data_IF_652268121046
#
_entry.id   IF_652268121046
#
_cell.length_a   1.000
_cell.length_b   1.000
_cell.length_c   1.000
_cell.angle_alpha   90.00
_cell.angle_beta   90.00
_cell.angle_gamma   90.00
#
_symmetry.space_group_name_H-M   'P 1'
#
loop_
_entity.id
_entity.type
_entity.pdbx_description
1 polymer ?
#
# COMPACT_ATOMS: atom_id res chain seq x y z
N UNK A 1 -4.76 15.19 -13.88
CA UNK A 1 -5.07 15.03 -12.43
C UNK A 1 -4.36 15.88 -11.12
N UNK A 2 -4.86 16.71 -10.28
CA UNK A 2 -4.00 17.65 -9.67
C UNK A 2 -3.06 16.50 -8.98
N UNK A 3 -1.52 17.02 -9.04
CA UNK A 3 0.00 16.47 -8.33
C UNK A 3 0.10 17.26 -7.28
N UNK A 4 0.45 16.58 -6.08
CA UNK A 4 1.09 17.50 -4.90
C UNK A 4 3.00 17.24 -5.32
N UNK A 5 3.45 18.40 -4.47
CA UNK A 5 4.70 18.08 -4.75
C UNK A 5 5.49 17.34 -3.40
N UNK A 6 4.78 17.34 -2.40
CA UNK A 6 5.49 16.43 -0.82
C UNK A 6 4.18 15.62 -0.52
N UNK A 7 4.48 14.76 -0.28
CA UNK A 7 3.51 13.43 0.61
C UNK A 7 2.78 14.18 1.76
N UNK A 8 3.66 15.51 2.58
CA UNK A 8 2.43 16.23 3.56
C UNK A 8 1.90 17.04 2.65
N UNK A 9 1.69 17.27 1.49
CA UNK A 9 0.38 18.45 1.24
C UNK A 9 -0.58 17.39 0.69
N UNK A 10 -0.21 16.40 0.29
CA UNK A 10 -1.14 15.11 -0.48
C UNK A 10 -2.05 14.39 1.41
N UNK A 11 -1.01 14.53 2.19
CA UNK A 11 -2.09 14.26 3.74
C UNK A 11 -2.82 15.05 4.57
N UNK A 12 -2.25 16.62 4.07
CA UNK A 12 -3.42 17.26 4.49
C UNK A 12 -3.89 17.45 3.77
N UNK A 13 -4.41 17.22 2.66
CA UNK A 13 -5.58 17.51 1.96
C UNK A 13 -6.19 16.03 1.99
N UNK A 14 -5.99 14.87 2.64
CA UNK A 14 -6.95 14.10 3.00
C UNK A 14 -7.17 14.18 4.52
N UNK A 15 -6.58 14.81 5.25
CA UNK A 15 -7.07 15.23 6.49
C UNK A 15 -8.16 16.09 6.32
N UNK A 16 -8.33 16.93 5.34
CA UNK A 16 -9.20 17.76 5.32
C UNK A 16 -10.56 17.41 4.12
N UNK A 17 -10.58 15.75 4.21
CA UNK A 17 -11.73 15.08 3.22
C UNK A 17 -11.29 15.47 2.08
N UNK A 18 -10.50 16.53 1.26
CA UNK A 18 -10.13 17.25 0.00
C UNK A 18 -10.24 15.88 -1.05
N UNK A 19 -9.85 15.11 -0.65
CA UNK A 19 -8.78 13.20 -1.43
C UNK A 19 -9.35 12.33 -0.74
N UNK A 20 -10.22 11.60 -1.38
CA UNK A 20 -10.91 10.38 -0.73
C UNK A 20 -10.76 8.67 -2.02
N UNK A 21 -9.74 9.25 -3.14
CA UNK A 21 -9.64 8.37 -3.80
C UNK A 21 -8.33 7.76 -3.71
N UNK A 22 -7.50 6.84 -4.41
CA UNK A 22 -6.50 6.27 -4.34
C UNK A 22 -5.16 7.16 -4.70
N UNK A 23 -3.96 7.06 -4.26
CA UNK A 23 -3.02 7.73 -3.94
C UNK A 23 -2.42 7.66 -5.22
N UNK A 24 -2.40 6.53 -6.52
CA UNK A 24 -1.26 6.45 -7.35
C UNK A 24 -1.21 7.58 -8.06
N UNK A 25 -0.24 8.09 -8.68
CA UNK A 25 0.32 9.05 -9.77
C UNK A 25 0.42 10.38 -8.57
N UNK A 26 -0.29 10.63 -7.40
CA UNK A 26 -0.71 11.86 -6.95
C UNK A 26 1.20 12.54 -6.22
N UNK A 27 2.25 11.90 -6.11
CA UNK A 27 2.93 12.04 -5.22
C UNK A 27 4.36 11.49 -6.22
N UNK A 28 4.79 12.07 -7.10
CA UNK A 28 5.91 11.01 -8.65
C UNK A 28 6.91 11.51 -7.64
N UNK A 29 7.51 10.01 -7.41
CA UNK A 29 9.10 9.89 -6.99
C UNK A 29 8.87 9.57 -5.47
N UNK A 30 7.61 9.41 -4.89
CA UNK A 30 7.92 8.96 -3.45
C UNK A 30 6.61 7.20 -3.68
N UNK A 31 7.40 6.95 -2.42
CA UNK A 31 7.16 5.62 -2.32
C UNK A 31 5.54 5.32 -1.69
N UNK A 32 4.99 4.40 -2.41
CA UNK A 32 3.30 4.39 -1.87
C UNK A 32 3.26 2.54 -1.33
N UNK A 33 2.48 2.63 -0.26
CA UNK A 33 2.25 1.59 0.42
C UNK A 33 0.43 1.38 0.97
N UNK A 34 0.07 0.17 1.48
CA UNK A 34 -1.17 0.01 1.68
C UNK A 34 -1.06 -0.03 3.12
N UNK A 35 -1.85 -0.10 3.60
CA UNK A 35 -1.74 0.17 5.57
C UNK A 35 -2.38 -1.82 5.80
N UNK A 36 -2.24 -2.09 6.79
CA UNK A 36 -2.63 -3.39 7.25
C UNK A 36 -2.78 -2.84 8.98
N UNK A 37 -3.69 -2.96 9.60
CA UNK A 37 -3.45 -2.38 11.09
C UNK A 37 -4.54 -3.96 11.43
N UNK A 38 -3.86 -4.24 12.77
CA UNK A 38 -4.06 -5.84 13.37
C UNK A 38 -3.73 -5.54 15.03
N UNK A 39 -4.42 -6.34 16.07
CA UNK A 39 -4.51 -6.90 17.19
C UNK A 39 -3.09 -7.15 17.27
N UNK A 40 -2.48 -6.51 18.07
CA UNK A 40 -0.94 -7.10 18.83
C UNK A 40 -1.36 -8.22 18.94
N UNK A 41 -1.87 -9.62 19.37
CA UNK A 41 -1.86 -10.71 19.35
C UNK A 41 -1.24 -11.51 17.96
N UNK A 42 -2.09 -10.84 16.87
CA UNK A 42 -1.82 -11.11 15.36
C UNK A 42 -0.70 -10.71 14.65
N UNK A 43 -0.22 -9.66 15.05
CA UNK A 43 1.28 -8.69 14.69
C UNK A 43 1.95 -9.95 14.27
N UNK A 44 2.67 -10.50 15.43
CA UNK A 44 4.24 -11.66 15.01
C UNK A 44 3.77 -12.54 14.12
N UNK A 45 2.77 -12.91 13.99
CA UNK A 45 2.47 -14.20 13.24
C UNK A 45 2.29 -13.28 11.44
N UNK A 46 1.85 -11.92 11.38
CA UNK A 46 1.75 -11.25 10.28
C UNK A 46 3.02 -11.01 10.02
N UNK A 47 3.83 -10.43 10.33
CA UNK A 47 5.12 -10.20 10.19
C UNK A 47 5.91 -11.07 9.99
N UNK A 48 5.73 -12.64 10.64
CA UNK A 48 6.64 -13.15 10.09
C UNK A 48 5.81 -14.11 8.80
N UNK A 49 4.63 -13.99 8.22
CA UNK A 49 3.85 -14.30 7.11
C UNK A 49 4.45 -13.03 5.79
N UNK A 50 4.79 -11.72 6.48
CA UNK A 50 5.20 -11.05 5.46
C UNK A 50 6.84 -11.35 5.11
N UNK A 51 7.63 -11.56 6.19
CA UNK A 51 9.15 -12.22 5.96
C UNK A 51 8.99 -13.23 5.09
N UNK A 52 8.25 -14.29 5.39
CA UNK A 52 8.30 -15.46 4.40
C UNK A 52 8.09 -15.19 2.79
N UNK A 53 7.39 -14.24 2.94
CA UNK A 53 6.78 -13.94 1.32
C UNK A 53 6.87 -12.46 1.10
N UNK A 54 8.01 -11.94 0.91
CA UNK A 54 8.37 -10.34 0.95
C UNK A 54 8.42 -10.24 -1.04
N UNK A 55 7.84 -10.69 -1.73
CA UNK A 55 7.54 -10.36 -2.76
C UNK A 55 6.36 -9.74 -2.49
N UNK A 56 5.17 -10.62 -2.40
CA UNK A 56 3.68 -9.81 -2.17
C UNK A 56 3.37 -9.44 -1.45
N UNK A 57 4.68 -9.15 -0.18
CA UNK A 57 3.63 -8.30 1.20
C UNK A 57 5.60 -7.62 1.75
N UNK A 58 5.61 -6.84 0.89
CA UNK A 58 7.07 -5.89 1.29
C UNK A 58 6.58 -5.14 2.16
N UNK A 59 7.20 -5.18 3.63
CA UNK A 59 7.06 -4.55 4.63
C UNK A 59 7.72 -3.02 4.33
N UNK A 60 7.66 -1.94 4.34
CA UNK A 60 8.39 -0.72 4.05
C UNK A 60 8.33 0.29 5.55
N UNK A 61 7.46 -0.28 6.42
CA UNK A 61 7.48 0.50 7.89
C UNK A 61 5.91 -0.26 8.69
N UNK A 62 6.19 -0.11 9.99
CA UNK A 62 5.69 -0.81 10.65
C UNK A 62 5.45 -0.01 12.30
N UNK A 63 4.32 -0.09 12.96
CA UNK A 63 4.73 0.69 14.29
C UNK A 63 5.70 -0.04 15.31
N UNK A 64 5.97 1.16 16.07
CA UNK A 64 7.57 0.51 16.59
C UNK A 64 6.61 -0.46 18.20
N UNK A 65 5.67 0.86 18.60
CA UNK A 65 4.79 -0.30 19.78
C UNK A 65 3.35 -0.49 19.66
N UNK A 66 2.63 -0.91 20.06
CA UNK A 66 1.04 -1.28 19.61
C UNK A 66 0.83 -0.21 20.49
N UNK A 67 -0.51 0.68 19.66
CA UNK A 67 -1.00 1.96 19.56
C UNK A 67 -0.39 3.23 19.10
N UNK A 68 0.90 2.71 18.84
CA UNK A 68 1.57 4.00 18.09
C UNK A 68 1.06 4.04 16.60
N UNK A 69 0.24 4.94 16.48
CA UNK A 69 -0.61 5.54 15.23
C UNK A 69 0.67 6.74 14.10
N UNK A 70 1.96 6.65 14.57
CA UNK A 70 2.91 7.33 13.75
C UNK A 70 3.68 6.87 13.66
N UNK A 71 4.18 6.60 12.72
CA UNK A 71 5.21 5.82 11.77
C UNK A 71 6.82 6.75 11.13
N UNK A 72 7.09 7.08 12.03
CA UNK A 72 8.25 8.10 11.74
C UNK A 72 9.34 7.90 10.87
N UNK A 73 9.73 7.11 10.49
CA UNK A 73 10.64 6.79 9.18
C UNK A 73 9.93 6.71 8.04
N UNK A 74 8.71 6.77 8.07
CA UNK A 74 7.71 7.08 7.08
C UNK A 74 7.41 8.64 6.54
N UNK A 75 7.16 9.12 7.83
CA UNK A 75 6.66 10.60 7.42
C UNK A 75 6.93 11.47 9.09
N UNK A 76 7.36 12.70 9.32
CA UNK A 76 7.53 13.38 10.34
C UNK A 76 5.71 13.95 11.07
N UNK A 77 5.44 13.86 10.42
CA UNK A 77 3.67 14.66 10.87
C UNK A 77 3.04 13.24 10.36
N UNK A 78 3.13 12.24 10.13
CA UNK A 78 2.16 11.09 9.81
C UNK A 78 1.46 10.72 10.97
N UNK A 79 0.23 10.94 10.42
CA UNK A 79 -0.92 10.32 11.28
C UNK A 79 -2.10 8.90 11.04
N UNK A 80 -1.57 7.81 10.89
CA UNK A 80 -1.99 6.67 10.00
C UNK A 80 -3.78 6.79 10.48
N UNK A 81 -3.92 7.31 11.06
CA UNK A 81 -5.63 7.20 11.78
C UNK A 81 -6.35 8.11 10.52
N UNK A 82 -5.82 9.14 10.37
CA UNK A 82 -6.14 10.28 9.62
C UNK A 82 -5.65 10.35 7.75
N UNK A 83 -4.36 10.19 7.44
CA UNK A 83 -3.84 10.22 6.50
C UNK A 83 -3.76 9.35 5.45
N UNK A 84 -4.94 8.38 5.84
CA UNK A 84 -5.48 7.51 4.63
C UNK A 84 -7.16 7.34 3.87
N UNK A 85 -6.63 8.22 2.30
CA UNK A 85 -7.85 8.17 1.86
C UNK A 85 -9.13 7.75 2.25
N UNK A 86 -8.46 5.98 2.28
CA UNK A 86 -10.09 5.29 3.15
C UNK A 86 -9.47 4.31 3.83
N UNK A 87 -10.14 3.93 5.01
CA UNK A 87 -10.37 2.47 5.55
C UNK A 87 -11.44 1.83 5.43
N UNK A 88 -10.69 0.44 5.54
CA UNK A 88 -12.17 -0.41 5.57
C UNK A 88 -12.21 -1.10 7.08
N UNK A 89 -13.27 -1.61 7.59
CA UNK A 89 -13.15 -1.77 9.42
C UNK A 89 -13.46 -3.26 9.02
N UNK A 90 -13.07 -4.14 9.52
CA UNK A 90 -13.37 -5.27 9.71
C UNK A 90 -13.64 -6.06 11.09
N UNK A 91 -14.59 -6.73 11.29
CA UNK A 91 -15.11 -7.56 12.34
C UNK A 91 -15.19 -9.16 12.09
N UNK A 92 -14.68 -9.76 12.70
CA UNK A 92 -14.87 -11.47 12.49
C UNK A 92 -14.66 -11.89 10.93
N UNK A 93 -13.78 -10.92 10.32
CA UNK A 93 -13.47 -11.44 8.80
C UNK A 93 -14.33 -10.80 7.98
N UNK A 94 -15.49 -10.15 8.55
CA UNK A 94 -16.15 -9.17 7.84
C UNK A 94 -16.09 -7.98 7.56
N UNK A 95 -15.85 -7.01 6.20
CA UNK A 95 -15.92 -6.31 5.72
C UNK A 95 -17.33 -5.35 6.38
N UNK A 96 -17.41 -4.54 7.62
CA UNK A 96 -18.80 -3.97 8.09
C UNK A 96 -18.66 -2.53 7.97
N UNK A 97 -17.59 -1.70 7.48
CA UNK A 97 -17.71 -0.24 7.55
C UNK A 97 -16.62 0.54 6.26
N UNK A 98 -16.62 1.36 5.79
CA UNK A 98 -16.01 2.04 5.34
C UNK A 98 -15.83 3.41 5.63
N UNK A 99 -14.40 3.83 6.35
CA UNK A 99 -14.32 5.45 6.68
C UNK A 99 -13.13 6.14 6.17
N UNK A 100 -13.09 7.66 6.37
CA UNK A 100 -11.68 8.06 6.07
C UNK A 100 -10.92 8.50 7.26
N UNK A 101 -11.62 8.12 8.46
CA UNK A 101 -10.53 8.96 9.93
C UNK A 101 -11.01 7.74 10.60
N UNK A 102 -10.49 6.74 11.30
CA UNK A 102 -10.58 5.60 12.40
C UNK A 102 -9.98 6.49 13.64
N UNK A 103 -9.68 7.31 14.05
CA UNK A 103 -9.79 8.14 15.46
C UNK A 103 -10.19 7.48 16.52
N UNK A 104 -11.89 7.14 16.00
CA UNK A 104 -12.53 6.44 17.25
C UNK A 104 -12.15 4.78 17.48
N UNK A 105 -11.75 4.54 16.24
CA UNK A 105 -11.81 2.64 16.29
C UNK A 105 -10.25 2.27 16.58
N UNK A 106 -9.45 3.47 16.83
CA UNK A 106 -8.18 3.39 17.12
C UNK A 106 -7.98 2.59 18.93
N UNK A 107 -7.48 1.49 19.18
CA UNK A 107 -7.39 1.10 20.35
C UNK A 107 -5.50 0.88 20.45
N UNK A 108 -5.32 0.73 22.16
CA UNK A 108 -3.66 0.86 22.63
C UNK A 108 -2.85 -0.36 22.23
N UNK A 109 -3.75 -1.76 21.60
CA UNK A 109 -3.57 -3.05 21.05
C UNK A 109 -3.24 -2.83 19.69
N UNK A 110 -3.33 -2.19 18.63
CA UNK A 110 -3.16 -2.10 17.38
C UNK A 110 -2.02 -1.57 16.69
N UNK A 111 -1.42 -2.43 16.06
CA UNK A 111 -0.44 -2.56 15.19
C UNK A 111 -0.24 -2.27 14.21
N UNK A 112 0.31 -1.35 13.27
CA UNK A 112 0.31 -1.29 11.90
C UNK A 112 1.10 -1.30 11.13
N UNK A 113 1.10 -1.95 9.60
CA UNK A 113 2.27 -2.29 8.97
C UNK A 113 1.96 -1.58 7.62
N UNK A 114 2.89 -1.07 6.73
CA UNK A 114 2.60 -0.47 5.75
C UNK A 114 3.62 -1.19 4.73
N UNK A 115 2.43 -2.24 4.21
CA UNK A 115 3.37 -2.72 2.96
C UNK A 115 3.13 -1.54 1.30
N UNK A 116 4.45 -2.14 0.99
CA UNK A 116 4.76 -1.71 -0.56
C UNK A 116 3.78 -2.12 -1.42
N UNK A 117 3.73 -0.81 -2.42
CA UNK A 117 2.52 -1.10 -3.36
C UNK A 117 3.28 -1.14 -4.78
N UNK A 118 2.69 -1.83 -5.76
CA UNK A 118 3.12 -1.84 -7.16
C UNK A 118 3.28 -0.38 -7.93
N UNK A 119 2.16 0.59 -7.47
CA UNK A 119 2.46 1.67 -7.67
C UNK A 119 3.71 2.56 -7.82
N UNK A 120 4.73 2.48 -6.58
CA UNK A 120 5.64 2.35 -6.42
C UNK A 120 6.65 2.60 -8.02
N UNK A 121 6.42 1.50 -8.64
CA UNK A 121 7.20 1.30 -9.89
C UNK A 121 6.57 1.75 -11.08
N UNK A 122 5.33 2.53 -10.99
CA UNK A 122 5.32 3.45 -12.24
C UNK A 122 5.64 4.53 -12.84
N UNK A 123 6.06 5.24 -11.92
CA UNK A 123 6.60 6.53 -11.61
C UNK A 123 8.06 6.64 -12.74
N UNK A 124 8.50 5.75 -12.06
CA UNK A 124 10.24 5.33 -13.00
C UNK A 124 9.92 4.43 -14.44
N UNK A 125 9.04 3.82 -14.46
CA UNK A 125 8.55 3.05 -16.04
C UNK A 125 7.71 4.55 -17.00
N UNK A 126 7.05 5.24 -16.50
CA UNK A 126 6.97 6.78 -16.97
C UNK A 126 8.13 7.63 -17.29
N UNK A 127 8.95 7.77 -16.23
CA UNK A 127 9.62 8.39 -16.60
C UNK A 127 10.85 8.20 -17.72
N UNK A 128 11.05 6.78 -17.94
CA UNK A 128 11.61 5.89 -18.92
C UNK A 128 10.94 6.14 -20.10
N UNK A 129 9.89 6.53 -20.08
CA UNK A 129 9.11 6.73 -21.35
C UNK A 129 8.46 5.44 -22.15
N UNK A 130 8.49 4.56 -21.00
CA UNK A 130 7.11 3.81 -21.12
C UNK A 130 5.90 3.86 -20.93
N UNK A 131 5.05 3.48 -21.45
CA UNK A 131 3.55 3.49 -21.26
C UNK A 131 2.89 2.38 -20.10
N UNK A 132 2.46 3.34 -19.30
CA UNK A 132 1.60 2.50 -18.19
C UNK A 132 -0.19 2.33 -18.73
N UNK A 133 -0.22 1.45 -18.98
CA UNK A 133 -1.83 1.56 -20.10
C UNK A 133 -2.96 1.90 -19.41
N UNK A 134 -3.07 1.81 -17.55
CA UNK A 134 -3.79 1.97 -16.84
C UNK A 134 -4.03 3.29 -16.21
N UNK A 135 -3.20 4.05 -16.16
CA UNK A 135 -2.67 5.63 -16.36
C UNK A 135 -3.46 6.17 -17.62
N UNK A 136 -2.94 5.71 -18.69
CA UNK A 136 -3.39 6.27 -19.94
C UNK A 136 -4.84 6.25 -20.01
N UNK A 137 -5.26 5.06 -19.53
CA UNK A 137 -6.46 4.53 -19.60
C UNK A 137 -7.50 5.41 -18.42
N UNK A 138 -6.71 5.64 -17.58
CA UNK A 138 -7.86 6.30 -16.45
C UNK A 138 -8.39 5.36 -15.44
N UNK A 139 -8.06 4.30 -15.62
CA UNK A 139 -8.37 3.09 -14.71
C UNK A 139 -7.72 2.24 -13.98
N UNK A 140 -7.92 1.96 -12.70
CA UNK A 140 -7.03 1.03 -11.71
C UNK A 140 -6.56 -0.15 -12.36
N UNK A 141 -4.92 -0.56 -11.87
CA UNK A 141 -4.05 -1.43 -12.37
C UNK A 141 -5.04 -2.96 -12.02
N UNK A 142 -5.19 -3.84 -13.67
CA UNK A 142 -6.25 -4.71 -13.20
C UNK A 142 -4.64 -6.24 -12.20
N UNK A 143 -6.29 -6.38 -10.74
CA UNK A 143 -5.13 -7.29 -9.80
C UNK A 143 -5.72 -8.56 -10.49
N UNK A 144 -4.99 -9.93 -10.10
CA UNK A 144 -5.22 -11.14 -10.02
C UNK A 144 -4.91 -12.13 -9.06
N UNK A 145 -6.09 -12.73 -8.59
CA UNK A 145 -5.38 -14.06 -7.47
C UNK A 145 -5.13 -15.01 -8.70
N UNK A 146 -3.68 -15.74 -8.46
CA UNK A 146 -3.15 -16.46 -8.98
C UNK A 146 -3.61 -17.89 -8.37
N UNK A 147 -2.86 -19.14 -8.60
CA UNK A 147 -2.87 -20.60 -8.24
C UNK A 147 -1.50 -20.84 -6.78
N UNK A 148 -0.36 -19.49 -7.61
CA UNK A 148 0.26 -19.64 -6.37
C UNK A 148 0.01 -19.26 -4.73
N UNK A 149 0.24 -20.50 -3.85
CA UNK A 149 0.04 -20.09 -2.51
C UNK A 149 1.08 -19.30 -1.97
N UNK A 150 0.65 -18.39 -1.15
CA UNK A 150 1.89 -17.99 0.05
C UNK A 150 2.60 -19.04 1.05
N UNK A 151 3.83 -18.63 1.63
CA UNK A 151 4.27 -19.37 2.81
C UNK A 151 3.29 -19.46 3.91
N UNK A 152 2.49 -20.10 4.62
CA UNK A 152 1.49 -19.90 5.84
C UNK A 152 2.80 -19.30 7.26
N UNK A 153 1.84 -18.35 7.65
CA UNK A 153 2.53 -18.16 9.03
C UNK A 153 1.03 -18.53 10.09
N UNK A 154 0.98 -18.97 11.40
CA UNK A 154 0.26 -18.88 12.01
C UNK A 154 -1.70 -18.92 11.31
N UNK A 155 -2.53 -17.77 11.04
CA UNK A 155 -3.79 -17.88 10.75
C UNK A 155 -3.61 -17.05 9.26
N UNK A 156 -2.57 -16.48 8.94
CA UNK A 156 -2.25 -16.06 7.88
C UNK A 156 -1.97 -17.00 6.70
N UNK A 157 -2.97 -17.17 5.26
CA UNK A 157 -2.50 -18.49 4.61
C UNK A 157 -3.54 -17.64 3.36
N UNK A 158 -2.65 -17.79 2.21
CA UNK A 158 -3.79 -17.16 0.67
C UNK A 158 -2.74 -17.56 0.05
N UNK A 159 -3.20 -17.53 -1.88
CA UNK A 159 -3.04 -17.30 -2.89
C UNK A 159 -2.18 -15.78 -3.09
N UNK A 160 -1.07 -15.26 -3.75
CA UNK A 160 -0.31 -14.28 -4.27
C UNK A 160 -1.45 -13.93 -5.29
N UNK A 161 -1.55 -12.44 -4.62
CA UNK A 161 -2.51 -11.36 -5.62
C UNK A 161 -1.31 -10.41 -6.39
N UNK A 162 -1.33 -10.44 -7.55
CA UNK A 162 -0.61 -9.91 -8.53
C UNK A 162 -1.19 -8.97 -9.40
N UNK A 163 -0.75 -7.67 -9.68
CA UNK A 163 -0.63 -6.47 -11.05
C UNK A 163 -0.53 -6.86 -11.90
N UNK A 164 -0.91 -6.81 -13.31
CA UNK A 164 -0.81 -6.86 -14.43
C UNK A 164 -0.58 -5.59 -15.21
N UNK A 165 0.48 -5.20 -15.99
CA UNK A 165 0.79 -4.50 -16.85
C UNK A 165 1.15 -4.72 -18.34
N UNK A 166 0.39 -4.76 -18.95
CA UNK A 166 0.67 -5.28 -20.44
C UNK A 166 2.07 -4.59 -21.08
N UNK A 167 3.17 -5.04 -21.85
CA UNK A 167 3.76 -4.11 -22.41
C UNK A 167 3.91 -4.93 -23.58
N UNK A 168 4.46 -4.21 -24.49
CA UNK A 168 5.06 -4.89 -25.83
C UNK A 168 6.48 -5.66 -25.69
N UNK A 169 6.96 -6.98 -26.49
CA UNK A 169 7.92 -7.20 -25.93
C UNK A 169 9.33 -6.56 -25.82
N UNK A 170 9.52 -5.77 -26.34
CA UNK A 170 10.74 -5.12 -26.37
C UNK A 170 10.78 -4.29 -25.28
N UNK A 171 9.35 -3.31 -24.66
CA UNK A 171 9.18 -2.68 -23.80
C UNK A 171 9.14 -3.33 -22.30
N UNK A 172 8.99 -4.54 -22.29
CA UNK A 172 8.74 -5.78 -21.13
C UNK A 172 10.21 -5.98 -20.40
N UNK A 173 11.07 -5.94 -21.78
CA UNK A 173 12.87 -6.10 -21.42
C UNK A 173 13.22 -5.00 -20.89
N UNK A 174 12.97 -3.62 -20.97
CA UNK A 174 13.44 -2.75 -20.28
C UNK A 174 12.49 -2.42 -18.70
N UNK A 175 11.05 -2.95 -18.94
CA UNK A 175 10.32 -2.26 -17.60
C UNK A 175 10.86 -3.55 -16.87
N UNK A 176 11.63 -4.50 -17.07
CA UNK A 176 12.28 -5.69 -15.72
C UNK A 176 13.38 -5.02 -15.57
N UNK A 177 13.81 -4.38 -16.68
CA UNK A 177 15.58 -3.73 -15.93
C UNK A 177 15.14 -2.75 -14.93
N UNK A 178 13.76 -2.22 -15.04
CA UNK A 178 13.79 -0.74 -14.28
C UNK A 178 13.46 -0.95 -13.24
N UNK A 179 12.50 -1.82 -12.92
CA UNK A 179 11.61 -2.34 -11.72
C UNK A 179 12.70 -3.83 -11.09
N UNK A 180 13.90 -4.02 -11.09
CA UNK A 180 14.85 -4.97 -10.87
C UNK A 180 15.77 -4.00 -9.73
N UNK A 181 15.70 -2.55 -9.83
CA UNK A 181 16.59 -2.20 -9.03
C UNK A 181 15.95 -1.77 -8.21
N UNK A 182 14.68 -2.08 -7.58
CA UNK A 182 13.88 -1.90 -6.27
C UNK A 182 13.33 -3.43 -5.35
#
# INVERSE_FOLDING_TARGET
MRQYNAPVDLRHAIRQGNMTTNTSGLCPGFVQGNLCILPADWANDFLKFCQLNPKPCPIVGMSKEPGDFSIESLGVDLDIRSDIPQYRIFEDGVAVDQVTDISQHWRDDLVAFVLGCSFSFEEPLIADGLEVRNITEGVNVPMYRTNLACEEAGPFSGNMVVSMRPFKPADAIRAIQICSRF
#
